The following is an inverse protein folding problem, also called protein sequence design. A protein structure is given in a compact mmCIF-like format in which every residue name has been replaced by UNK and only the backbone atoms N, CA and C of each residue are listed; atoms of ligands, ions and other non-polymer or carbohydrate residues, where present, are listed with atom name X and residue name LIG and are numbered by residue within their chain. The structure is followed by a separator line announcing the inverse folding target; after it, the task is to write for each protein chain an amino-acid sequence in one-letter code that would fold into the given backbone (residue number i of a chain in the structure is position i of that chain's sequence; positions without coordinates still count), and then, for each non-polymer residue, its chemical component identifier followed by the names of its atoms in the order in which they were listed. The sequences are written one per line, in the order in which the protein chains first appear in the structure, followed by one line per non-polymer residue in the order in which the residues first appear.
data_IF_943206163012
#
_entry.id   IF_943206163012
#
_cell.length_a   1.000
_cell.length_b   1.000
_cell.length_c   1.000
_cell.angle_alpha   90.00
_cell.angle_beta   90.00
_cell.angle_gamma   90.00
#
_symmetry.space_group_name_H-M   'P 1'
#
loop_
_entity.id
_entity.type
_entity.pdbx_description
1 polymer ?
#
# COMPACT_ATOMS: atom_id res chain seq x y z
N UNK A 1 2.20 -7.28 14.20
CA UNK A 1 3.03 -5.99 14.18
C UNK A 1 1.49 -4.92 13.79
N UNK A 2 1.24 -3.95 14.07
CA UNK A 2 0.22 -2.78 14.27
C UNK A 2 1.05 -1.83 14.39
N UNK A 3 0.62 -0.18 13.07
CA UNK A 3 1.46 0.83 13.13
C UNK A 3 0.20 1.49 12.99
N UNK A 4 -0.27 2.09 14.11
CA UNK A 4 -1.48 3.02 14.11
C UNK A 4 -0.61 4.46 13.18
N UNK A 5 -1.17 5.45 12.76
CA UNK A 5 -1.31 6.41 11.97
C UNK A 5 -2.06 7.64 12.39
N UNK A 6 -1.67 8.88 12.63
CA UNK A 6 -1.87 9.84 13.31
C UNK A 6 -2.96 10.16 12.23
N UNK A 7 -4.39 10.77 12.52
CA UNK A 7 -5.63 11.49 11.81
C UNK A 7 -4.45 12.29 10.82
N UNK A 8 -4.71 12.53 9.35
CA UNK A 8 -4.35 13.14 8.88
C UNK A 8 -2.78 12.76 7.83
N UNK A 9 -2.56 11.63 8.15
CA UNK A 9 -1.10 11.37 7.73
C UNK A 9 -1.35 11.18 6.21
N UNK A 10 0.07 11.61 5.77
CA UNK A 10 0.21 11.44 4.41
C UNK A 10 1.17 10.27 3.66
N UNK A 11 1.79 10.95 2.53
CA UNK A 11 2.23 9.45 1.29
C UNK A 11 3.58 9.18 2.68
N UNK A 12 4.55 9.94 2.80
CA UNK A 12 5.84 10.44 3.48
C UNK A 12 5.42 9.51 4.93
N UNK A 13 4.45 9.63 5.78
CA UNK A 13 4.37 9.10 7.04
C UNK A 13 3.81 7.81 6.93
N UNK A 14 2.90 7.43 5.79
CA UNK A 14 2.75 6.06 5.41
C UNK A 14 3.39 5.41 5.05
N UNK A 15 4.19 5.66 3.92
CA UNK A 15 5.34 5.01 3.22
C UNK A 15 6.47 4.32 4.19
N UNK A 16 7.04 5.27 5.48
CA UNK A 16 7.69 5.24 6.38
C UNK A 16 7.20 3.63 7.37
N UNK A 17 6.03 3.83 7.77
CA UNK A 17 5.25 2.78 8.10
C UNK A 17 5.72 1.50 7.10
N UNK A 18 5.30 1.70 5.92
CA UNK A 18 5.53 0.55 4.67
C UNK A 18 6.76 -0.26 4.79
N UNK A 19 8.34 0.89 5.08
CA UNK A 19 9.14 0.67 5.18
C UNK A 19 9.88 -0.04 6.06
N UNK A 20 9.12 0.36 7.31
CA UNK A 20 9.16 -0.51 8.59
C UNK A 20 8.74 -1.74 8.64
N UNK A 21 7.69 -1.93 7.84
CA UNK A 21 7.01 -3.23 7.72
C UNK A 21 7.92 -4.03 6.97
N UNK A 22 8.57 -3.78 5.77
CA UNK A 22 9.00 -4.45 4.71
C UNK A 22 10.26 -5.04 5.61
N UNK A 23 10.88 -3.95 6.57
CA UNK A 23 12.14 -4.60 7.06
C UNK A 23 11.73 -6.05 8.41
N UNK A 24 10.50 -5.67 8.58
CA UNK A 24 10.28 -7.05 9.25
C UNK A 24 10.08 -8.08 8.20
N UNK A 25 9.96 -8.52 7.63
CA UNK A 25 9.63 -9.09 6.26
C UNK A 25 10.90 -9.95 5.84
N UNK A 26 11.53 -8.84 5.48
CA UNK A 26 12.64 -9.63 5.72
C UNK A 26 13.79 -9.83 6.20
N UNK A 27 13.72 -9.33 7.66
CA UNK A 27 14.08 -10.42 8.89
C UNK A 27 13.57 -11.87 9.18
N UNK A 28 12.22 -11.53 8.92
CA UNK A 28 11.78 -12.67 9.62
C UNK A 28 12.02 -14.13 8.37
N UNK A 29 12.68 -13.49 7.22
CA UNK A 29 13.09 -14.41 6.20
C UNK A 29 12.04 -15.13 4.89
N UNK A 30 11.00 -14.14 5.41
CA UNK A 30 9.76 -14.63 3.92
C UNK A 30 9.78 -15.10 2.93
N UNK A 31 9.38 -16.47 2.69
CA UNK A 31 9.14 -16.50 1.39
C UNK A 31 8.02 -16.62 0.21
N UNK A 32 6.85 -15.99 1.21
CA UNK A 32 5.52 -15.69 0.27
C UNK A 32 5.17 -14.24 1.22
N UNK A 33 4.49 -13.62 0.11
CA UNK A 33 3.84 -12.43 0.91
C UNK A 33 1.87 -12.45 0.98
N UNK A 34 0.98 -12.63 1.50
CA UNK A 34 -0.28 -12.41 1.01
C UNK A 34 -0.52 -10.83 1.40
N UNK A 35 -0.79 -10.30 0.48
CA UNK A 35 -1.03 -8.96 0.69
C UNK A 35 -2.82 -8.03 0.64
N UNK A 36 -3.37 -8.11 2.13
CA UNK A 36 -4.54 -7.48 1.33
C UNK A 36 -4.52 -6.33 1.26
N UNK A 37 -5.08 -5.81 0.31
CA UNK A 37 -4.88 -4.28 -0.25
C UNK A 37 -6.05 -3.39 -0.61
N UNK A 38 -6.37 -2.53 0.38
CA UNK A 38 -7.42 -1.58 0.70
C UNK A 38 -6.95 0.04 0.15
N UNK A 39 -7.62 0.91 -0.58
CA UNK A 39 -7.81 2.09 -0.41
C UNK A 39 -8.07 2.93 0.35
N UNK A 40 -8.70 2.53 1.58
CA UNK A 40 -9.24 3.30 2.58
C UNK A 40 -8.36 4.44 2.79
N UNK A 41 -7.02 4.42 2.88
CA UNK A 41 -5.97 5.72 3.40
C UNK A 41 -5.91 6.40 2.35
N UNK A 42 -6.96 6.41 1.24
CA UNK A 42 -6.75 7.43 -0.04
C UNK A 42 -7.56 9.30 1.04
N UNK A 43 -6.71 10.15 0.24
CA UNK A 43 -7.18 11.11 0.00
C UNK A 43 -8.78 11.55 0.45
N UNK A 44 -8.85 10.65 -0.98
CA UNK A 44 -10.04 10.93 -1.69
C UNK A 44 -11.20 9.95 -1.09
N UNK A 45 -11.37 9.57 0.22
CA UNK A 45 -12.00 8.59 0.60
C UNK A 45 -13.00 8.97 1.66
N UNK A 46 -14.51 8.88 1.46
CA UNK A 46 -15.30 9.53 2.57
C UNK A 46 -15.26 10.07 3.78
N UNK A 47 -14.23 9.31 4.42
CA UNK A 47 -13.84 9.72 5.60
C UNK A 47 -12.84 10.40 5.89
N UNK A 48 -11.82 10.03 5.06
CA UNK A 48 -10.42 10.78 4.84
C UNK A 48 -9.65 10.37 6.22
N UNK A 49 -9.43 9.70 6.33
CA UNK A 49 -8.89 9.44 7.90
C UNK A 49 -7.06 9.81 8.04
N UNK A 50 -6.66 9.02 6.62
CA UNK A 50 -5.55 9.50 6.10
C UNK A 50 -5.73 10.05 4.68
N UNK A 51 -4.81 10.29 4.02
CA UNK A 51 -4.15 11.28 3.18
C UNK A 51 -3.22 10.65 1.82
N UNK A 52 -3.06 9.65 1.95
CA UNK A 52 -2.25 8.75 0.56
C UNK A 52 -2.68 9.22 -0.96
N UNK A 53 -1.97 9.99 -1.28
CA UNK A 53 -2.21 9.95 -2.90
C UNK A 53 -2.23 9.36 -3.93
N UNK A 54 -2.49 9.13 -5.42
CA UNK A 54 -1.87 8.42 -5.67
C UNK A 54 -0.70 7.56 -5.91
N UNK A 55 -0.08 8.54 -6.02
CA UNK A 55 1.72 8.70 -6.17
C UNK A 55 2.13 7.85 -4.80
N UNK A 56 1.53 8.08 -3.94
CA UNK A 56 1.56 7.31 -2.87
C UNK A 56 1.67 5.90 -3.05
N UNK A 57 0.35 5.38 -3.31
CA UNK A 57 -0.44 4.34 -3.42
C UNK A 57 0.97 3.49 -4.48
N UNK A 58 1.07 4.17 -5.64
CA UNK A 58 2.42 3.85 -7.04
C UNK A 58 3.21 3.34 -6.00
N UNK A 59 4.03 4.50 -5.02
CA UNK A 59 5.07 4.66 -4.56
C UNK A 59 4.78 3.17 -3.46
N UNK A 60 4.07 3.00 -2.92
CA UNK A 60 3.88 1.61 -2.40
C UNK A 60 3.59 0.42 -2.58
N UNK A 61 3.17 -0.21 -4.12
CA UNK A 61 3.47 -1.07 -5.22
C UNK A 61 4.88 -0.68 -5.47
N UNK A 62 5.66 -0.39 -6.16
CA UNK A 62 6.86 -0.20 -6.18
C UNK A 62 7.85 -1.14 -5.38
N UNK A 63 7.65 -0.10 -3.64
CA UNK A 63 8.03 -0.53 -2.58
C UNK A 63 8.27 -2.40 -2.17
N UNK A 64 7.20 -2.67 -2.15
CA UNK A 64 6.40 -4.15 -1.81
C UNK A 64 6.96 -4.87 -3.48
N UNK A 65 6.76 -4.51 -4.54
CA UNK A 65 7.30 -5.52 -5.62
C UNK A 65 8.38 -5.70 -5.44
N UNK A 66 9.76 -4.40 -5.05
CA UNK A 66 10.65 -4.61 -5.18
C UNK A 66 11.29 -5.75 -4.09
N UNK A 67 10.41 -6.42 -3.15
CA UNK A 67 10.92 -7.22 -2.02
C UNK A 67 11.24 -8.83 -2.85
N UNK A 68 10.79 -8.51 -4.78
CA UNK A 68 10.81 -9.89 -5.22
C UNK A 68 10.57 -11.37 -4.69
N UNK A 69 9.16 -11.11 -3.79
CA UNK A 69 9.03 -12.34 -3.29
C UNK A 69 7.42 -12.82 -4.19
N UNK A 70 6.95 -13.91 -4.55
CA UNK A 70 5.85 -14.71 -4.74
C UNK A 70 4.59 -14.11 -3.75
N UNK A 71 3.75 -13.48 -4.17
CA UNK A 71 2.59 -12.21 -3.87
C UNK A 71 1.55 -12.78 -3.90
N UNK A 72 0.22 -13.26 -3.36
CA UNK A 72 -0.98 -13.08 -3.28
C UNK A 72 -1.51 -11.54 -3.03
N UNK A 73 -2.39 -11.11 -4.54
CA UNK A 73 -2.67 -9.24 -3.71
C UNK A 73 -4.08 -9.97 -3.59
N UNK A 74 -5.24 -9.50 -2.18
CA UNK A 74 -6.28 -9.64 -2.11
C UNK A 74 -6.76 -8.08 -1.89
N UNK A 75 -8.20 -7.64 -2.48
CA UNK A 75 -8.47 -6.08 -2.25
C UNK A 75 -9.26 -6.35 -1.33
N UNK A 76 -9.51 -5.39 -0.52
CA UNK A 76 -10.20 -5.22 0.56
C UNK A 76 -11.12 -4.24 0.50
N UNK A 77 -10.72 -3.17 1.29
CA UNK A 77 -11.45 -1.76 1.84
C UNK A 77 -11.30 -0.76 0.05
N UNK A 78 -11.87 0.32 0.63
CA UNK A 78 -11.89 1.50 -0.76
C UNK A 78 -12.97 1.99 -1.16
N UNK A 79 -13.91 2.75 -0.53
CA UNK A 79 -15.52 3.13 -0.82
C UNK A 79 -15.38 4.52 -1.78
N UNK A 80 -14.56 5.36 -2.23
CA UNK A 80 -14.80 6.00 -3.33
C UNK A 80 -14.26 5.20 -4.63
N UNK A 81 -15.65 5.03 -4.84
CA UNK A 81 -15.58 4.09 -6.50
C UNK A 81 -15.41 4.66 -7.90
N UNK A 82 -15.28 5.82 -7.38
CA UNK A 82 -14.72 6.83 -9.09
C UNK A 82 -13.20 6.75 -9.31
N UNK A 83 -12.64 6.45 -7.61
CA UNK A 83 -11.17 6.36 -8.15
C UNK A 83 -10.26 5.13 -7.61
N UNK A 84 -11.05 4.32 -7.45
CA UNK A 84 -10.16 2.89 -6.70
C UNK A 84 -9.95 2.28 -7.79
N UNK A 85 -10.63 1.84 -8.69
CA UNK A 85 -9.88 1.42 -10.24
C UNK A 85 -8.77 1.93 -10.41
N UNK A 86 -8.89 3.30 -10.69
CA UNK A 86 -7.14 3.83 -10.92
C UNK A 86 -6.29 3.70 -10.09
N UNK A 87 -6.45 4.07 -9.44
CA UNK A 87 -5.52 3.19 -7.48
C UNK A 87 -5.02 1.96 -7.85
N UNK A 88 -5.80 1.18 -8.11
CA UNK A 88 -5.72 -0.25 -8.23
C UNK A 88 -5.09 -1.06 -9.37
N UNK A 89 -4.82 -0.05 -10.44
CA UNK A 89 -4.23 -0.06 -11.91
C UNK A 89 -2.84 0.38 -11.42
N UNK A 90 -2.56 1.92 -10.85
CA UNK A 90 -1.76 2.33 -10.70
C UNK A 90 -0.46 1.52 -9.40
N UNK A 91 -1.01 0.95 -8.80
CA UNK A 91 -0.39 -0.13 -7.66
C UNK A 91 0.17 -1.12 -8.55
N UNK A 92 -0.51 -1.94 -9.05
CA UNK A 92 -0.45 -2.99 -9.91
C UNK A 92 0.84 -3.10 -10.81
N UNK A 93 0.68 -2.01 -11.66
CA UNK A 93 1.49 -1.24 -12.61
C UNK A 93 2.65 -1.16 -11.97
N UNK A 94 2.90 -0.36 -11.20
CA UNK A 94 4.19 -0.23 -10.16
C UNK A 94 5.11 -1.76 -9.70
N UNK A 95 4.05 -2.32 -8.57
CA UNK A 95 4.58 -3.33 -8.36
C UNK A 95 5.18 -4.27 -9.55
N UNK A 96 4.15 -4.23 -10.91
CA UNK A 96 4.89 -5.54 -11.10
C UNK A 96 6.06 -4.92 -12.30
N UNK A 97 5.98 -3.60 -12.45
CA UNK A 97 7.59 -3.28 -12.77
C UNK A 97 8.36 -3.21 -11.92
N UNK A 98 8.25 -3.45 -10.73
CA UNK A 98 9.55 -3.71 -9.59
C UNK A 98 9.71 -5.33 -9.18
N UNK A 99 8.44 -5.83 -9.44
CA UNK A 99 8.64 -7.37 -9.53
C UNK A 99 9.88 -7.98 -9.94
#
# INVERSE_FOLDING_TARGET
MNMPLAFGTGDEGWLDAIRYAMAAIRDHKTEALVLPLGFDASEHEPLAALKVTAEGFARAGAMIGGLKLPTAITQEGGYNVEVIGDLLADFLQAWGDAA
#
